data_IF_696389149155
#
_entry.id   IF_696389149155
#
_cell.length_a   1.000
_cell.length_b   1.000
_cell.length_c   1.000
_cell.angle_alpha   90.00
_cell.angle_beta   90.00
_cell.angle_gamma   90.00
#
_symmetry.space_group_name_H-M   'P 1'
#
loop_
_entity.id
_entity.type
_entity.pdbx_description
1 polymer ?
#
# COMPACT_ATOMS: atom_id res chain seq x y z
N UNK A 1 2.82 -9.95 33.88
CA UNK A 1 2.60 -9.50 32.12
C UNK A 1 3.10 -8.24 31.64
N UNK A 2 4.02 -8.15 30.89
CA UNK A 2 4.15 -6.62 30.46
C UNK A 2 3.64 -6.65 28.86
N UNK A 3 2.99 -6.19 28.50
CA UNK A 3 2.42 -5.63 26.85
C UNK A 3 3.15 -4.20 26.59
N UNK A 4 3.93 -4.47 25.01
CA UNK A 4 4.27 -2.98 24.90
C UNK A 4 4.23 -3.13 23.14
N UNK A 5 3.86 -2.28 22.81
CA UNK A 5 3.34 -1.72 21.55
C UNK A 5 4.87 -1.21 20.82
N UNK A 6 4.96 -1.17 19.73
CA UNK A 6 6.20 -1.21 19.25
C UNK A 6 6.03 -0.74 17.43
N UNK A 7 5.56 0.27 17.06
CA UNK A 7 5.22 0.48 15.93
C UNK A 7 6.39 0.64 15.21
N UNK A 8 6.39 0.63 13.69
CA UNK A 8 7.93 0.96 12.85
C UNK A 8 8.18 2.41 13.23
N UNK A 9 9.31 2.21 13.16
CA UNK A 9 10.24 4.19 13.16
C UNK A 9 10.46 3.98 11.32
N UNK A 10 10.86 3.13 10.81
CA UNK A 10 11.03 3.11 9.76
C UNK A 10 10.74 2.22 8.16
N UNK A 11 10.20 2.77 7.43
CA UNK A 11 9.59 2.06 6.07
C UNK A 11 10.88 2.22 4.66
N UNK A 12 10.91 0.98 4.39
CA UNK A 12 11.65 1.11 2.80
C UNK A 12 11.01 0.45 2.41
N UNK A 13 10.63 1.26 1.19
CA UNK A 13 9.83 0.67 0.31
C UNK A 13 10.68 0.42 -1.23
N UNK A 14 10.64 -1.36 -1.06
CA UNK A 14 11.86 -2.08 -2.52
C UNK A 14 11.68 -1.27 -3.88
N UNK A 15 9.90 -1.57 -4.26
CA UNK A 15 9.75 -1.16 -5.68
C UNK A 15 8.49 -0.15 -5.83
N UNK A 16 8.12 0.55 -6.25
CA UNK A 16 7.29 1.48 -6.38
C UNK A 16 6.34 1.85 -7.63
N UNK A 17 5.53 1.53 -8.52
CA UNK A 17 5.07 1.88 -9.62
C UNK A 17 3.32 2.19 -9.48
N UNK A 18 3.62 3.48 -10.50
CA UNK A 18 2.44 4.30 -10.85
C UNK A 18 1.53 3.59 -11.97
N UNK A 19 0.28 3.38 -11.53
CA UNK A 19 -0.69 2.67 -12.54
C UNK A 19 -1.80 3.90 -12.44
N UNK A 20 -2.50 3.62 -14.06
CA UNK A 20 -4.03 4.30 -13.64
C UNK A 20 -5.04 3.33 -12.54
N UNK A 21 -5.87 4.09 -12.37
CA UNK A 21 -7.39 2.91 -11.68
C UNK A 21 -7.83 2.20 -12.02
N UNK A 22 -8.01 2.06 -13.59
CA UNK A 22 -7.88 0.87 -14.29
C UNK A 22 -7.17 -0.34 -14.47
N UNK A 23 -5.90 -0.22 -14.36
CA UNK A 23 -4.57 -1.08 -14.41
C UNK A 23 -4.62 -2.11 -12.29
N UNK A 24 -4.59 -0.23 -11.85
CA UNK A 24 -4.42 -0.76 -10.33
C UNK A 24 -5.80 -2.18 -9.74
N UNK A 25 -6.92 -1.61 -10.45
CA UNK A 25 -8.03 -2.79 -10.42
C UNK A 25 -8.02 -4.16 -11.15
N UNK A 26 -7.47 -4.12 -12.58
CA UNK A 26 -7.59 -5.40 -13.33
C UNK A 26 -6.19 -6.48 -12.64
N UNK A 27 -5.33 -5.43 -12.17
CA UNK A 27 -4.42 -5.69 -11.20
C UNK A 27 -4.78 -6.78 -9.58
N UNK A 28 -5.78 -6.07 -9.31
CA UNK A 28 -6.17 -6.55 -8.22
C UNK A 28 -6.90 -7.98 -8.34
N UNK A 29 -7.80 -7.77 -9.33
CA UNK A 29 -8.36 -9.03 -10.37
C UNK A 29 -8.07 -10.18 -10.51
N UNK A 30 -6.85 -9.71 -10.99
CA UNK A 30 -5.69 -11.45 -11.34
C UNK A 30 -5.23 -11.67 -9.84
N UNK A 31 -5.10 -11.00 -8.89
CA UNK A 31 -4.22 -11.22 -7.18
C UNK A 31 -6.06 -12.22 -6.92
N UNK A 32 -7.00 -11.50 -6.94
CA UNK A 32 -8.08 -12.49 -6.43
C UNK A 32 -8.29 -13.71 -7.37
N UNK A 33 -7.74 -13.63 -8.65
CA UNK A 33 -7.96 -15.00 -9.28
C UNK A 33 -7.09 -15.86 -9.26
N UNK A 34 -5.81 -15.46 -8.38
CA UNK A 34 -4.96 -16.34 -8.12
C UNK A 34 -5.08 -17.23 -5.87
N UNK A 35 -6.58 -16.52 -5.91
CA UNK A 35 -6.86 -17.40 -4.47
C UNK A 35 -6.71 -16.31 -3.19
N UNK A 36 -5.54 -15.42 -3.49
CA UNK A 36 -5.66 -14.03 -2.36
C UNK A 36 -6.37 -13.00 -2.45
N UNK A 37 -6.67 -13.01 -1.08
CA UNK A 37 -7.26 -11.68 -0.77
C UNK A 37 -6.49 -10.47 -1.05
N UNK A 38 -7.63 -9.51 -1.86
CA UNK A 38 -6.86 -8.08 -1.72
C UNK A 38 -7.97 -7.37 -1.09
N UNK A 39 -7.07 -6.10 -0.51
CA UNK A 39 -7.75 -4.92 -0.29
C UNK A 39 -6.96 -3.55 -1.02
N UNK A 40 -7.81 -2.64 -1.85
CA UNK A 40 -6.70 -1.62 -1.95
C UNK A 40 -7.08 -0.61 -0.43
N UNK A 41 -5.80 0.28 0.00
CA UNK A 41 -5.94 1.16 0.95
C UNK A 41 -6.09 2.59 -0.06
N UNK A 42 -6.76 3.29 0.82
CA UNK A 42 -7.16 4.98 0.58
C UNK A 42 -7.36 5.81 1.27
N UNK A 43 -6.35 6.63 1.02
CA UNK A 43 -5.82 8.07 1.97
C UNK A 43 -5.28 9.45 1.32
N UNK A 44 -5.75 10.37 1.89
CA UNK A 44 -5.37 11.69 0.66
C UNK A 44 -5.23 11.41 -0.32
N UNK A 45 -6.54 11.37 -1.43
CA UNK A 45 -6.48 10.88 -2.51
C UNK A 45 -5.25 10.23 -3.00
N UNK A 46 -4.98 9.10 -2.53
CA UNK A 46 -4.06 7.64 -3.30
C UNK A 46 -4.79 6.57 -2.78
N UNK A 47 -4.73 5.80 -3.85
CA UNK A 47 -5.42 4.27 -3.76
C UNK A 47 -4.30 3.56 -3.67
N UNK A 48 -3.66 2.21 -3.10
CA UNK A 48 -2.73 1.88 -3.60
C UNK A 48 -2.74 0.53 -2.47
N UNK A 49 -1.48 -0.57 -3.53
CA UNK A 49 -1.75 -1.77 -2.65
C UNK A 49 -0.11 -1.96 -2.15
N UNK A 50 0.04 -2.58 -0.88
CA UNK A 50 1.32 -2.93 -0.84
C UNK A 50 1.78 -4.37 -0.36
N UNK A 51 2.77 -5.17 -0.86
CA UNK A 51 3.63 -6.30 -0.39
C UNK A 51 4.22 -6.45 0.32
N UNK A 52 4.51 -6.84 1.81
CA UNK A 52 5.20 -6.72 3.00
C UNK A 52 6.20 -7.91 2.26
N UNK A 53 7.68 -7.53 3.06
CA UNK A 53 8.82 -8.32 2.46
C UNK A 53 8.48 -9.11 4.02
N UNK A 54 8.40 -10.67 3.69
CA UNK A 54 8.56 -11.43 5.02
C UNK A 54 9.85 -11.58 5.48
N UNK A 55 10.05 -11.49 7.02
CA UNK A 55 11.06 -11.63 7.95
C UNK A 55 11.62 -13.26 7.87
N UNK A 56 11.72 -13.48 6.79
CA UNK A 56 12.26 -14.85 6.46
C UNK A 56 13.36 -15.40 7.21
N UNK A 57 14.48 -14.52 7.18
CA UNK A 57 16.08 -14.00 7.76
C UNK A 57 15.80 -13.29 9.03
N UNK A 58 17.18 -14.13 10.01
CA UNK A 58 17.69 -13.35 11.09
C UNK A 58 18.05 -11.79 11.07
N UNK A 59 18.52 -11.53 10.18
CA UNK A 59 18.57 -10.04 9.66
C UNK A 59 17.68 -9.43 9.47
N UNK A 60 16.48 -9.73 8.99
CA UNK A 60 15.31 -8.98 8.61
C UNK A 60 14.79 -8.71 10.11
N UNK A 61 14.72 -10.07 10.78
CA UNK A 61 13.89 -9.99 12.30
C UNK A 61 14.48 -9.20 13.08
N UNK A 62 16.01 -8.90 13.17
CA UNK A 62 16.88 -8.18 13.81
C UNK A 62 16.37 -6.35 13.34
N UNK A 63 16.35 -6.04 12.18
CA UNK A 63 15.56 -4.57 12.00
C UNK A 63 14.59 -4.40 12.33
N UNK A 64 13.39 -5.37 11.77
CA UNK A 64 12.03 -5.27 12.16
C UNK A 64 12.33 -5.19 14.01
N UNK A 65 12.55 -5.69 15.03
CA UNK A 65 12.93 -5.58 16.24
C UNK A 65 13.88 -4.22 16.55
N UNK A 66 14.32 -3.55 15.69
CA UNK A 66 15.10 -2.29 15.70
C UNK A 66 14.01 -1.29 15.53
N UNK A 67 13.19 -1.52 14.49
CA UNK A 67 12.03 -1.01 14.25
C UNK A 67 12.08 -0.57 12.71
N UNK A 68 12.73 -1.18 11.75
CA UNK A 68 12.96 -0.79 10.13
C UNK A 68 11.73 -2.05 9.53
N UNK A 69 11.04 -1.69 8.96
CA UNK A 69 10.16 -2.63 8.33
C UNK A 69 10.33 -2.22 6.56
N UNK A 70 9.94 -3.67 5.61
CA UNK A 70 10.20 -3.44 4.31
C UNK A 70 8.89 -3.78 3.66
N UNK A 71 8.62 -3.38 2.79
CA UNK A 71 7.82 -4.00 1.62
C UNK A 71 8.25 -3.50 0.06
N UNK A 72 8.18 -5.02 -0.22
CA UNK A 72 8.83 -5.57 -1.35
C UNK A 72 8.52 -4.21 -1.99
N UNK A 73 7.18 -4.33 -2.31
CA UNK A 73 6.31 -3.53 -3.25
C UNK A 73 5.31 -2.65 -3.05
N UNK A 74 5.17 -1.82 -3.98
CA UNK A 74 3.56 -0.65 -3.70
C UNK A 74 3.46 -0.50 -5.35
N UNK A 75 2.46 -0.45 -5.44
CA UNK A 75 1.46 0.02 -6.32
C UNK A 75 0.56 0.85 -6.55
N UNK A 76 0.18 1.77 -7.36
CA UNK A 76 -0.34 3.14 -6.29
C UNK A 76 -1.22 3.82 -7.43
N UNK A 77 -2.03 4.28 -7.59
CA UNK A 77 -2.69 5.91 -8.33
C UNK A 77 -3.62 6.55 -8.35
N UNK A 78 -3.40 7.99 -8.30
CA UNK A 78 -4.45 9.25 -8.14
C UNK A 78 -5.54 8.65 -8.11
N UNK A 79 -6.24 9.23 -6.87
CA UNK A 79 -8.00 9.05 -6.62
C UNK A 79 -8.27 9.91 -5.44
N UNK A 80 -8.65 11.06 -6.39
CA UNK A 80 -8.79 12.42 -5.51
C UNK A 80 -10.08 12.17 -4.47
N UNK A 81 -11.00 11.27 -4.80
CA UNK A 81 -12.21 11.03 -4.13
C UNK A 81 -12.32 9.92 -3.81
N UNK A 82 -12.76 9.32 -2.41
CA UNK A 82 -12.96 8.05 -2.32
C UNK A 82 -14.36 7.40 -2.92
N UNK A 83 -13.70 6.02 -3.52
CA UNK A 83 -14.77 5.06 -3.29
C UNK A 83 -14.54 3.56 -2.34
N UNK A 84 -15.54 3.09 -2.89
CA UNK A 84 -15.70 1.64 -1.71
C UNK A 84 -15.21 0.34 -2.71
N UNK A 85 -14.95 0.84 -3.64
CA UNK A 85 -14.33 -0.16 -4.72
C UNK A 85 -14.24 -0.02 -6.01
N UNK A 86 -13.31 -0.32 -6.93
CA UNK A 86 -12.67 -0.28 -8.10
C UNK A 86 -13.37 -1.34 -9.21
N UNK A 87 -14.21 -1.68 -9.83
CA UNK A 87 -15.02 -2.34 -10.46
C UNK A 87 -13.84 -2.39 -12.20
N UNK A 88 -14.17 -3.80 -12.24
CA UNK A 88 -13.41 -4.26 -13.71
C UNK A 88 -14.03 -5.81 -14.18
N UNK A 89 -14.86 -5.23 -15.20
CA UNK A 89 -15.91 -6.17 -15.57
C UNK A 89 -16.98 -6.77 -14.67
N UNK A 90 -17.28 -8.16 -13.88
CA UNK A 90 -18.22 -8.20 -13.32
C UNK A 90 -17.59 -8.27 -11.55
N UNK A 91 -16.43 -8.12 -11.67
CA UNK A 91 -15.50 -7.57 -10.21
C UNK A 91 -15.72 -6.60 -9.54
N UNK A 92 -15.93 -6.88 -8.41
CA UNK A 92 -15.63 -5.28 -7.52
C UNK A 92 -14.18 -5.61 -6.48
N UNK A 93 -13.37 -4.79 -6.71
CA UNK A 93 -12.30 -4.76 -6.32
C UNK A 93 -12.04 -3.76 -4.46
N UNK A 94 -12.24 -4.51 -3.34
CA UNK A 94 -12.75 -3.36 -2.39
C UNK A 94 -11.51 -2.21 -2.40
N UNK A 95 -12.06 -1.09 -1.41
CA UNK A 95 -11.51 -0.27 -1.42
C UNK A 95 -11.67 0.48 0.00
N UNK A 96 -10.25 0.66 1.12
CA UNK A 96 -10.96 0.90 2.08
C UNK A 96 -10.35 2.09 2.61
N UNK A 97 -11.01 3.20 2.88
CA UNK A 97 -10.42 4.40 3.80
C UNK A 97 -9.59 3.60 5.00
N UNK A 98 -8.05 3.78 5.08
CA UNK A 98 -7.52 3.58 6.01
C UNK A 98 -7.04 4.38 6.95
N UNK A 99 -7.72 3.30 7.90
CA UNK A 99 -7.35 3.96 9.88
C UNK A 99 -6.06 3.78 10.22
N UNK A 100 -4.77 3.38 9.15
CA UNK A 100 -4.10 2.99 9.94
C UNK A 100 -2.53 4.42 9.57
N UNK A 101 -2.38 5.09 10.91
CA UNK A 101 -1.47 5.86 10.43
C UNK A 101 -0.17 5.42 9.25
N UNK A 102 0.04 4.64 9.56
CA UNK A 102 1.22 4.46 8.51
C UNK A 102 1.12 4.25 7.12
N UNK A 103 -0.03 3.77 6.74
CA UNK A 103 -0.52 3.72 5.81
C UNK A 103 -1.43 5.59 5.26
N UNK A 104 -1.80 5.62 5.89
CA UNK A 104 -2.12 7.46 5.77
C UNK A 104 -1.08 8.06 4.85
N UNK A 105 0.36 7.96 6.25
CA UNK A 105 1.80 8.61 6.02
C UNK A 105 2.55 8.29 4.60
N UNK A 106 2.08 7.01 4.49
CA UNK A 106 2.69 6.48 3.01
C UNK A 106 2.03 7.25 1.92
N UNK A 107 0.53 7.40 2.03
CA UNK A 107 -0.14 7.92 0.84
C UNK A 107 -0.27 9.43 0.98
N UNK A 108 0.43 10.21 1.22
CA UNK A 108 0.90 11.48 1.84
C UNK A 108 1.99 11.93 1.14
N UNK A 109 2.92 11.14 1.66
CA UNK A 109 4.55 10.71 0.93
C UNK A 109 4.41 10.60 -0.34
N UNK A 110 3.85 9.26 -1.05
CA UNK A 110 3.13 9.35 -2.33
C UNK A 110 2.64 10.42 -3.02
N UNK A 111 1.69 11.11 -2.48
CA UNK A 111 0.90 12.60 -3.33
C UNK A 111 1.68 13.68 -3.60
N UNK A 112 2.72 13.80 -2.60
CA UNK A 112 4.11 14.90 -2.36
C UNK A 112 4.81 14.67 -3.50
N UNK A 113 5.40 13.18 -3.96
CA UNK A 113 6.10 12.97 -5.49
C UNK A 113 5.25 13.11 -6.58
N UNK A 114 3.94 12.80 -6.23
CA UNK A 114 2.85 13.03 -7.72
C UNK A 114 3.00 14.06 -8.21
N UNK A 115 2.62 15.33 -6.97
CA UNK A 115 2.76 16.73 -7.56
C UNK A 115 3.89 17.49 -7.85
N UNK A 116 4.70 17.09 -7.66
CA UNK A 116 6.19 17.27 -8.33
C UNK A 116 6.76 17.17 -9.18
N UNK A 117 6.57 15.92 -9.09
CA UNK A 117 6.58 15.46 -11.10
C UNK A 117 5.61 16.27 -11.92
N UNK A 118 4.40 16.52 -11.99
CA UNK A 118 2.61 17.24 -12.55
C UNK A 118 3.62 18.73 -12.56
N UNK A 119 4.63 19.40 -11.97
CA UNK A 119 4.79 20.45 -11.83
C UNK A 119 6.38 20.58 -12.34
N UNK A 120 6.79 19.92 -12.46
CA UNK A 120 8.17 20.35 -13.88
C UNK A 120 7.97 19.85 -15.15
#
# INVERSE_FOLDING_TARGET
>A
MKIKYKPAEELVILEMVEYSLQKIAETGALIQNSGHAIILNWANGIVFHHSPLPFNSKELLKERKEGRIYWARVIYAPMPEYKEKLSVGPRDIPVVETPNPLLKTVASWISERVEKASSS
#
